data_IF_280571660639
#
_entry.id   IF_280571660639
#
_cell.length_a   1.000
_cell.length_b   1.000
_cell.length_c   1.000
_cell.angle_alpha   90.00
_cell.angle_beta   90.00
_cell.angle_gamma   90.00
#
_symmetry.space_group_name_H-M   'P 1'
#
loop_
_entity.id
_entity.type
_entity.pdbx_description
1 polymer ?
#
# COMPACT_ATOMS: atom_id res chain seq x y z
N UNK A 1 -24.24 -5.37 -8.43
CA UNK A 1 -24.75 -6.83 -6.88
C UNK A 1 -24.90 -5.99 -5.71
N UNK A 2 -25.58 -5.57 -5.06
CA UNK A 2 -25.13 -4.82 -3.87
C UNK A 2 -24.34 -5.60 -2.68
N UNK A 3 -23.69 -4.71 -1.80
CA UNK A 3 -22.66 -5.56 -1.00
C UNK A 3 -24.13 -6.05 0.21
N UNK A 4 -23.72 -7.69 1.05
CA UNK A 4 -24.58 -8.05 1.67
C UNK A 4 -24.01 -7.76 3.12
N UNK A 5 -24.27 -6.95 3.79
CA UNK A 5 -24.18 -6.67 5.06
C UNK A 5 -25.33 -7.43 5.79
N UNK A 6 -24.40 -8.14 6.73
CA UNK A 6 -24.61 -8.93 8.03
C UNK A 6 -24.63 -8.26 9.44
N UNK A 7 -25.88 -8.25 10.00
CA UNK A 7 -25.86 -7.70 11.66
C UNK A 7 -26.61 -8.33 12.33
N UNK A 8 -26.07 -8.59 13.30
CA UNK A 8 -26.81 -9.12 14.53
C UNK A 8 -26.83 -8.72 16.07
N UNK A 9 -28.02 -8.29 16.44
CA UNK A 9 -28.38 -7.71 17.91
C UNK A 9 -29.02 -8.49 18.71
N UNK A 10 -28.16 -8.49 19.95
CA UNK A 10 -28.46 -9.66 21.05
C UNK A 10 -28.94 -8.79 21.74
N UNK A 11 -30.19 -9.43 23.04
CA UNK A 11 -30.57 -8.84 24.01
C UNK A 11 -31.58 -7.73 23.80
N UNK A 12 -32.36 -7.69 22.64
CA UNK A 12 -33.49 -6.52 22.73
C UNK A 12 -34.43 -6.61 23.00
N UNK A 13 -35.21 -6.24 23.82
CA UNK A 13 -36.70 -6.88 24.73
C UNK A 13 -37.99 -6.83 23.36
N UNK A 14 -37.76 -6.17 22.49
CA UNK A 14 -38.43 -6.60 21.12
C UNK A 14 -38.32 -6.29 19.92
N UNK A 15 -38.96 -6.86 18.64
CA UNK A 15 -38.55 -6.82 17.48
C UNK A 15 -38.35 -5.26 17.11
N UNK A 16 -39.25 -4.67 17.34
CA UNK A 16 -39.08 -2.70 16.98
C UNK A 16 -37.93 -2.53 17.73
N UNK A 17 -37.78 -2.66 18.81
CA UNK A 17 -36.31 -2.21 19.21
C UNK A 17 -35.42 -2.58 18.65
N UNK A 18 -35.06 -3.75 18.10
CA UNK A 18 -34.35 -4.05 17.50
C UNK A 18 -33.72 -4.04 16.76
N UNK A 19 -34.88 -3.72 15.42
CA UNK A 19 -35.07 -2.71 14.16
C UNK A 19 -34.47 -1.33 14.48
N UNK A 20 -35.07 -0.81 15.33
CA UNK A 20 -34.64 0.67 15.64
C UNK A 20 -33.28 1.11 15.99
N UNK A 21 -32.69 0.16 16.83
CA UNK A 21 -31.08 0.12 17.52
C UNK A 21 -30.07 -0.21 16.21
N UNK A 22 -30.61 -1.37 15.62
CA UNK A 22 -29.96 -1.71 13.92
C UNK A 22 -30.13 -0.30 12.93
N UNK A 23 -31.24 0.42 12.85
CA UNK A 23 -30.75 1.58 11.75
C UNK A 23 -30.17 2.98 12.53
N UNK A 24 -30.33 2.86 14.10
CA UNK A 24 -29.38 3.77 14.45
C UNK A 24 -27.84 3.69 14.43
N UNK A 25 -27.59 2.59 14.35
CA UNK A 25 -25.88 2.11 14.25
C UNK A 25 -25.58 2.23 13.47
N UNK A 26 -26.10 1.91 12.31
CA UNK A 26 -26.28 1.97 10.39
C UNK A 26 -26.18 3.53 10.44
N UNK A 27 -26.97 3.96 10.81
CA UNK A 27 -26.87 5.83 10.68
C UNK A 27 -25.69 6.45 11.27
N UNK A 28 -25.32 5.87 12.51
CA UNK A 28 -24.05 6.10 13.06
C UNK A 28 -22.55 5.68 12.04
N UNK A 29 -22.93 4.59 11.44
CA UNK A 29 -21.36 4.24 10.64
C UNK A 29 -21.67 5.19 9.97
N UNK A 30 -22.55 5.20 8.94
CA UNK A 30 -22.54 6.07 7.39
C UNK A 30 -22.53 7.57 7.93
N UNK A 31 -22.68 7.88 8.74
CA UNK A 31 -22.16 9.30 9.17
C UNK A 31 -21.05 9.86 9.88
N UNK A 32 -20.81 8.94 10.36
CA UNK A 32 -18.97 9.14 11.01
C UNK A 32 -18.33 8.59 10.45
N UNK A 33 -18.23 7.36 9.24
CA UNK A 33 -16.92 6.83 8.73
C UNK A 33 -16.81 7.05 7.09
N UNK A 34 -16.48 6.56 6.66
CA UNK A 34 -16.08 6.60 4.84
C UNK A 34 -14.88 6.07 4.80
N UNK A 35 -15.34 5.46 3.41
CA UNK A 35 -14.33 4.69 2.86
C UNK A 35 -13.29 5.48 2.00
N UNK A 36 -12.21 5.13 2.66
CA UNK A 36 -11.17 6.34 1.41
C UNK A 36 -10.09 5.33 0.83
N UNK A 37 -10.45 5.26 -0.72
CA UNK A 37 -9.06 4.47 -1.49
C UNK A 37 -7.99 5.71 -1.40
N UNK A 38 -6.83 5.17 -0.63
CA UNK A 38 -5.77 5.52 -1.08
C UNK A 38 -4.80 5.58 -1.87
N UNK A 39 -4.63 6.77 -3.02
CA UNK A 39 -3.81 6.67 -4.71
C UNK A 39 -2.77 7.47 -4.78
N UNK A 40 -1.68 7.04 -4.78
CA UNK A 40 -0.39 7.73 -4.69
C UNK A 40 -0.45 9.08 -4.89
N UNK A 41 0.13 10.27 -4.07
CA UNK A 41 -0.37 11.57 -4.55
C UNK A 41 0.55 11.79 -5.95
N UNK A 42 1.89 11.36 -5.86
CA UNK A 42 2.85 11.22 -6.99
C UNK A 42 3.39 9.95 -7.75
N UNK A 43 4.34 9.69 -8.73
CA UNK A 43 4.42 8.42 -8.94
C UNK A 43 5.43 7.46 -8.00
N UNK A 44 4.77 6.44 -7.61
CA UNK A 44 6.29 5.79 -6.77
C UNK A 44 7.16 5.80 -7.27
N UNK A 45 8.18 5.94 -6.31
CA UNK A 45 9.49 6.06 -6.97
C UNK A 45 10.27 4.68 -7.64
N UNK A 46 11.52 4.29 -7.87
CA UNK A 46 11.93 3.04 -8.39
C UNK A 46 12.81 2.80 -7.38
N UNK A 47 12.86 1.96 -7.03
CA UNK A 47 14.17 1.03 -5.75
C UNK A 47 15.50 0.43 -6.70
N UNK A 48 16.50 1.07 -6.22
CA UNK A 48 17.80 0.62 -6.97
C UNK A 48 17.89 -0.62 -6.58
N UNK A 49 18.37 -1.96 -7.80
CA UNK A 49 18.60 -3.03 -7.38
C UNK A 49 20.04 -3.25 -8.01
N UNK A 50 21.32 -4.19 -6.88
CA UNK A 50 21.84 -4.45 -6.72
C UNK A 50 22.28 -5.61 -7.34
N UNK A 51 23.32 -6.11 -7.94
CA UNK A 51 23.30 -7.63 -8.70
C UNK A 51 21.80 -8.02 -9.57
N UNK A 52 21.64 -7.06 -9.85
CA UNK A 52 20.71 -7.73 -10.52
C UNK A 52 20.65 -7.41 -12.06
N UNK A 53 19.73 -7.98 -12.79
CA UNK A 53 19.61 -8.17 -14.30
C UNK A 53 18.96 -6.77 -14.87
N UNK A 54 18.35 -6.05 -13.97
CA UNK A 54 17.63 -4.61 -14.16
C UNK A 54 18.34 -3.93 -13.28
N UNK A 55 18.13 -2.67 -13.33
CA UNK A 55 19.23 -1.71 -12.64
C UNK A 55 18.19 -1.19 -11.47
N UNK A 56 17.05 -0.92 -11.35
CA UNK A 56 15.58 -0.88 -10.44
C UNK A 56 14.56 -1.67 -10.83
N UNK A 57 14.01 -1.66 -9.70
CA UNK A 57 12.57 -2.05 -9.61
C UNK A 57 11.36 -0.97 -9.69
N UNK A 58 10.58 -1.10 -10.00
CA UNK A 58 9.32 0.00 -9.80
C UNK A 58 8.66 -0.36 -8.60
N UNK A 59 8.16 -0.19 -7.71
CA UNK A 59 7.64 -0.28 -6.32
C UNK A 59 5.99 -0.04 -6.84
N UNK A 60 4.66 -0.87 -6.36
CA UNK A 60 3.60 -0.65 -6.98
C UNK A 60 2.91 -0.78 -5.40
N UNK A 61 1.82 -0.26 -5.42
CA UNK A 61 0.52 -0.21 -4.12
C UNK A 61 -0.42 -1.60 -3.94
N UNK A 62 -0.07 -2.12 -2.82
CA UNK A 62 -1.56 -3.46 -3.20
C UNK A 62 -2.73 -2.83 -3.44
N UNK A 63 -3.29 -3.86 -4.02
CA UNK A 63 -4.45 -3.84 -4.09
C UNK A 63 -6.26 -3.56 -3.13
N UNK A 64 -5.31 -3.73 -1.90
CA UNK A 64 -6.06 -3.58 -0.57
C UNK A 64 -5.62 -2.21 -0.48
N UNK A 65 -5.93 -0.78 -0.92
CA UNK A 65 -5.50 -0.15 -0.43
C UNK A 65 -6.75 1.11 -0.07
N UNK A 66 -8.18 0.54 0.32
CA UNK A 66 -8.92 0.84 0.85
C UNK A 66 -8.64 1.17 2.92
N UNK A 67 -8.66 2.43 3.11
CA UNK A 67 -8.94 2.74 4.40
C UNK A 67 -10.51 3.16 4.93
N UNK A 68 -11.27 2.48 6.16
CA UNK A 68 -12.06 3.09 7.15
C UNK A 68 -11.78 3.62 8.18
N UNK A 69 -12.46 5.09 7.81
CA UNK A 69 -11.73 6.41 8.57
C UNK A 69 -12.72 7.21 9.09
N UNK A 70 -12.44 7.97 10.14
CA UNK A 70 -13.43 9.14 10.59
C UNK A 70 -13.21 9.97 9.53
N UNK A 71 -14.72 10.38 9.14
CA UNK A 71 -14.85 11.17 8.36
C UNK A 71 -13.92 12.92 8.66
N UNK A 72 -14.60 13.26 9.86
CA UNK A 72 -13.14 13.97 10.84
C UNK A 72 -11.38 14.02 10.05
N UNK A 73 -11.42 12.98 10.39
CA UNK A 73 -9.83 12.62 10.13
C UNK A 73 -9.62 12.09 8.35
N UNK A 74 -10.77 12.26 7.68
CA UNK A 74 -10.56 11.98 6.07
C UNK A 74 -10.26 13.00 4.72
N UNK A 75 -9.70 14.35 5.82
CA UNK A 75 -9.66 15.46 4.56
C UNK A 75 -8.51 15.93 5.72
N UNK A 76 -6.97 16.27 4.51
CA UNK A 76 -5.85 16.72 4.85
C UNK A 76 -5.48 15.38 4.98
N UNK A 77 -4.94 14.48 4.51
CA UNK A 77 -4.53 13.39 4.97
C UNK A 77 -2.87 13.55 4.19
N UNK A 78 -2.12 13.55 4.63
CA UNK A 78 -0.93 13.26 3.91
C UNK A 78 -0.27 11.95 3.75
N UNK A 79 1.28 12.23 2.90
CA UNK A 79 1.29 10.32 2.16
C UNK A 79 2.60 10.60 2.61
N UNK A 80 3.38 9.90 2.92
CA UNK A 80 5.19 9.54 3.12
C UNK A 80 5.37 8.03 2.41
N UNK A 81 6.68 8.46 1.86
CA UNK A 81 6.75 7.16 1.12
C UNK A 81 8.30 6.87 1.87
N UNK A 82 8.10 5.62 2.10
CA UNK A 82 9.47 4.95 2.50
C UNK A 82 9.85 3.83 2.10
N UNK A 83 10.72 4.29 1.54
CA UNK A 83 11.55 2.79 0.76
C UNK A 83 13.49 2.83 0.75
N UNK A 84 14.06 1.46 1.02
CA UNK A 84 15.47 1.52 0.94
C UNK A 84 16.57 2.31 -0.30
N UNK A 85 17.52 2.69 -0.05
CA UNK A 85 17.87 3.27 -0.96
C UNK A 85 18.66 2.34 -1.99
N UNK A 86 18.65 1.33 -1.93
CA UNK A 86 18.68 -0.12 -2.49
C UNK A 86 18.23 -1.50 -1.94
N UNK A 87 18.34 -2.36 -2.90
CA UNK A 87 17.45 -3.54 -2.50
C UNK A 87 19.08 -4.76 -3.28
N UNK A 88 19.08 -6.04 -3.09
CA UNK A 88 19.90 -6.77 -3.76
C UNK A 88 19.41 -7.63 -4.12
N UNK A 89 19.26 -8.22 -5.74
CA UNK A 89 18.69 -9.16 -6.40
C UNK A 89 19.07 -10.99 -5.66
N UNK A 90 17.75 -11.69 -5.47
CA UNK A 90 16.63 -11.42 -6.34
C UNK A 90 15.81 -10.50 -5.51
N UNK A 91 14.59 -9.84 -6.68
CA UNK A 91 13.60 -9.82 -5.93
C UNK A 91 12.54 -10.74 -6.73
N UNK A 92 11.64 -10.58 -6.00
CA UNK A 92 10.58 -11.35 -6.85
C UNK A 92 8.90 -10.28 -6.60
N UNK A 93 8.32 -10.45 -7.86
CA UNK A 93 7.03 -9.73 -8.13
C UNK A 93 6.07 -10.15 -6.91
N UNK A 94 5.54 -9.04 -6.10
CA UNK A 94 4.78 -8.58 -5.12
C UNK A 94 6.18 -9.11 -3.61
N UNK A 95 6.70 -9.09 -3.29
CA UNK A 95 7.94 -8.65 -2.66
C UNK A 95 7.72 -7.36 -1.51
N UNK A 96 7.89 -7.36 -0.67
CA UNK A 96 7.48 -5.88 0.33
C UNK A 96 9.19 -4.98 -0.04
N UNK A 97 8.70 -3.73 -0.35
CA UNK A 97 10.14 -3.40 -0.43
C UNK A 97 10.10 -1.81 0.49
N UNK A 98 9.16 -1.22 1.04
CA UNK A 98 9.09 -0.47 1.74
C UNK A 98 7.63 -0.12 2.14
N UNK A 99 6.92 1.04 2.72
CA UNK A 99 5.37 1.20 3.50
C UNK A 99 5.66 2.63 2.69
N UNK A 100 4.05 3.07 2.42
CA UNK A 100 3.28 4.35 1.91
C UNK A 100 2.78 4.51 3.39
N UNK A 101 3.09 5.30 4.39
CA UNK A 101 2.71 5.89 5.03
C UNK A 101 1.60 7.13 5.42
N UNK A 102 0.36 7.02 6.02
CA UNK A 102 -0.57 7.86 5.93
C UNK A 102 -0.99 8.47 7.31
N UNK A 103 -0.66 10.04 7.13
CA UNK A 103 -0.86 10.92 8.56
C UNK A 103 -2.04 11.76 8.44
N UNK A 104 -2.76 12.04 9.06
CA UNK A 104 -3.75 12.82 9.41
C UNK A 104 -3.08 14.38 9.32
N UNK A 105 -4.07 15.40 8.96
CA UNK A 105 -4.11 16.80 9.53
C UNK A 105 -3.05 17.04 10.60
N UNK A 106 -3.26 16.08 11.53
CA UNK A 106 -2.55 17.07 12.85
C UNK A 106 -0.91 15.89 12.57
N UNK A 107 -0.61 15.69 12.13
CA UNK A 107 0.89 14.43 11.54
C UNK A 107 0.69 13.06 12.49
N UNK A 108 -0.62 12.74 12.37
CA UNK A 108 -0.40 11.82 13.58
C UNK A 108 -0.59 10.31 12.38
N UNK A 109 -0.08 8.98 12.56
CA UNK A 109 -0.32 7.86 11.71
C UNK A 109 -1.39 7.41 12.13
N UNK A 110 -2.36 7.26 10.64
CA UNK A 110 -3.34 6.63 10.70
C UNK A 110 -3.32 5.39 9.93
N UNK A 111 -2.23 5.03 8.82
CA UNK A 111 -2.33 3.74 8.35
C UNK A 111 -0.78 3.73 7.42
N UNK A 112 -0.19 2.25 7.30
CA UNK A 112 0.75 2.18 6.88
C UNK A 112 0.91 1.12 5.35
N UNK A 113 0.88 1.61 4.17
CA UNK A 113 0.74 0.52 3.11
C UNK A 113 1.59 0.11 3.11
N UNK A 114 1.90 -1.62 2.53
CA UNK A 114 2.99 -2.10 2.00
C UNK A 114 2.86 -1.50 0.38
N UNK A 115 4.26 -1.24 -0.04
CA UNK A 115 4.87 -0.97 -1.49
C UNK A 115 5.57 -1.92 -1.92
N UNK A 116 4.97 -3.10 -2.98
CA UNK A 116 5.29 -4.18 -3.27
C UNK A 116 6.20 -4.18 -4.44
N UNK A 117 7.03 -5.04 -4.82
CA UNK A 117 7.75 -5.00 -6.03
C UNK A 117 7.10 -5.33 -7.54
N UNK A 118 7.04 -4.32 -8.59
CA UNK A 118 6.23 -4.79 -9.85
C UNK A 118 6.63 -5.83 -10.64
N UNK A 119 7.53 -6.57 -10.70
CA UNK A 119 8.14 -6.95 -10.93
C UNK A 119 9.16 -8.09 -10.67
N UNK A 120 9.68 -9.00 -11.14
CA UNK A 120 10.67 -10.01 -10.69
C UNK A 120 12.12 -9.38 -11.35
N UNK A 121 12.97 -9.48 -10.36
CA UNK A 121 14.36 -9.48 -10.86
C UNK A 121 15.68 -10.26 -10.70
N UNK A 122 16.01 -11.18 -11.73
CA UNK A 122 16.94 -12.50 -10.86
C UNK A 122 17.93 -11.76 -10.64
N UNK A 123 19.46 -12.87 -10.27
CA UNK A 123 20.75 -12.07 -10.01
C UNK A 123 21.33 -12.56 -11.48
N UNK A 124 22.02 -11.62 -12.00
CA UNK A 124 23.13 -11.24 -13.10
C UNK A 124 23.52 -12.82 -12.81
N UNK A 125 24.03 -13.22 -13.76
CA UNK A 125 24.79 -14.72 -14.15
C UNK A 125 26.47 -14.16 -14.10
N UNK A 126 27.52 -15.38 -13.75
CA UNK A 126 28.62 -15.16 -13.70
C UNK A 126 28.97 -14.59 -15.24
N UNK A 127 28.33 -14.76 -16.37
CA UNK A 127 28.76 -14.12 -17.74
C UNK A 127 28.50 -13.30 -18.04
N UNK A 128 27.10 -12.91 -17.62
CA UNK A 128 26.49 -11.35 -18.01
C UNK A 128 27.67 -10.45 -16.74
N UNK A 129 27.85 -10.38 -15.42
CA UNK A 129 28.79 -9.62 -15.04
C UNK A 129 29.69 -9.40 -14.87
N UNK A 130 31.02 -10.47 -15.84
CA UNK A 130 32.16 -10.34 -16.47
C UNK A 130 31.88 -9.00 -17.58
N UNK A 131 30.94 -9.73 -18.78
CA UNK A 131 30.31 -8.93 -20.06
C UNK A 131 30.48 -7.42 -19.52
N UNK A 132 29.75 -7.28 -18.32
CA UNK A 132 29.31 -5.98 -17.65
C UNK A 132 30.63 -4.81 -17.28
N UNK A 133 31.64 -5.81 -16.75
CA UNK A 133 32.74 -5.53 -16.21
C UNK A 133 34.01 -5.36 -17.32
N UNK A 134 33.74 -5.88 -18.60
CA UNK A 134 34.43 -6.13 -19.56
C UNK A 134 34.13 -4.71 -20.46
N UNK A 135 32.95 -4.40 -20.50
CA UNK A 135 31.75 -2.90 -21.04
C UNK A 135 32.41 -2.06 -20.66
N UNK A 136 32.56 -1.95 -19.07
CA UNK A 136 32.95 -0.61 -17.80
C UNK A 136 34.53 -0.45 -18.59
N UNK A 137 35.66 -1.64 -18.59
CA UNK A 137 36.93 -1.60 -19.08
C UNK A 137 37.61 -0.69 -20.23
N UNK A 138 36.84 -1.53 -21.48
CA UNK A 138 36.56 -1.12 -22.77
C UNK A 138 36.06 0.10 -23.19
N UNK A 139 34.82 0.39 -22.72
CA UNK A 139 34.39 1.86 -23.29
C UNK A 139 34.07 2.80 -22.14
N UNK A 140 35.32 2.72 -20.96
CA UNK A 140 35.53 3.24 -19.95
C UNK A 140 35.52 5.12 -20.20
N UNK A 141 33.94 5.44 -20.38
CA UNK A 141 33.79 7.17 -19.93
C UNK A 141 32.40 7.30 -20.09
#
# INVERSE_FOLDING_TARGET
LGDVYKRQILGGSTSDKRFSDAKALLNYGFAAYSLVTVTPEAPLPAVPVTLGTQKTVQSVLTSENALLLEKSRANGLTQAVSLPESIDAPVEEGEPLGTLDIFDADGTPVASLPLLAGESIPHLTWSELFCRLLKLAYCGA
#
